data_IF_694589213746
#
_entry.id   IF_694589213746
#
_cell.length_a   1.000
_cell.length_b   1.000
_cell.length_c   1.000
_cell.angle_alpha   90.00
_cell.angle_beta   90.00
_cell.angle_gamma   90.00
#
_symmetry.space_group_name_H-M   'P 1'
#
loop_
_entity.id
_entity.type
_entity.pdbx_description
1 polymer ?
#
# COMPACT_ATOMS: atom_id res chain seq x y z
N UNK A 1 24.82 26.79 -7.18
CA UNK A 1 23.98 26.12 -8.12
C UNK A 1 23.99 24.66 -7.71
N UNK A 2 24.47 24.47 -6.81
CA UNK A 2 23.93 23.15 -6.55
C UNK A 2 22.38 22.82 -5.49
N UNK A 3 21.65 23.47 -5.46
CA UNK A 3 20.57 23.25 -4.29
C UNK A 3 19.39 22.94 -5.25
N UNK A 4 19.32 23.47 -6.56
CA UNK A 4 18.05 23.27 -7.51
C UNK A 4 18.35 21.51 -8.05
N UNK A 5 19.38 21.29 -8.50
CA UNK A 5 19.45 19.48 -8.92
C UNK A 5 18.47 18.56 -8.00
N UNK A 6 18.70 19.05 -6.51
CA UNK A 6 17.56 18.06 -5.31
C UNK A 6 16.21 18.08 -6.26
N UNK A 7 15.47 19.35 -6.43
CA UNK A 7 14.26 19.70 -6.80
C UNK A 7 13.92 19.23 -8.04
N UNK A 8 14.56 19.37 -9.15
CA UNK A 8 14.70 18.55 -10.35
C UNK A 8 14.18 17.06 -10.38
N UNK A 9 14.96 16.56 -9.31
CA UNK A 9 15.49 14.96 -9.34
C UNK A 9 13.74 14.76 -8.64
N UNK A 10 13.04 15.28 -7.40
CA UNK A 10 12.27 14.59 -6.88
C UNK A 10 10.42 15.15 -7.72
N UNK A 11 10.55 16.02 -8.93
CA UNK A 11 9.82 16.39 -9.89
C UNK A 11 9.88 15.26 -10.76
N UNK A 12 10.97 14.16 -10.83
CA UNK A 12 11.12 13.50 -11.82
C UNK A 12 10.17 11.69 -11.41
N UNK A 13 10.75 12.08 -9.98
CA UNK A 13 10.16 10.70 -9.51
C UNK A 13 8.34 11.21 -8.92
N UNK A 14 8.36 11.95 -8.50
CA UNK A 14 6.76 12.33 -8.40
C UNK A 14 6.42 12.03 -9.83
N UNK A 15 6.55 12.76 -10.41
CA UNK A 15 5.87 12.25 -12.20
C UNK A 15 5.71 10.78 -12.59
N UNK A 16 6.66 9.73 -12.18
CA UNK A 16 7.07 8.44 -12.36
C UNK A 16 5.83 7.90 -10.99
N UNK A 17 5.63 8.71 -9.95
CA UNK A 17 4.47 7.94 -9.47
C UNK A 17 3.24 8.19 -9.75
N UNK A 18 3.10 9.76 -10.33
CA UNK A 18 2.11 10.11 -11.20
C UNK A 18 1.04 9.69 -12.23
N UNK A 19 2.13 9.05 -13.08
CA UNK A 19 1.81 8.16 -14.34
C UNK A 19 1.48 6.35 -13.80
N UNK A 20 1.85 5.87 -12.55
CA UNK A 20 1.27 4.53 -11.85
C UNK A 20 -0.31 5.21 -11.65
N UNK A 21 -0.37 6.30 -11.24
CA UNK A 21 -1.70 6.62 -10.77
C UNK A 21 -2.72 7.29 -11.86
N UNK A 22 -2.07 7.69 -13.20
CA UNK A 22 -3.06 7.91 -14.06
C UNK A 22 -3.10 7.26 -15.35
N UNK A 23 -2.90 5.78 -14.71
CA UNK A 23 -3.24 4.60 -16.15
C UNK A 23 -4.64 3.95 -15.55
N UNK A 24 -5.86 4.36 -15.53
CA UNK A 24 -7.22 3.65 -15.27
C UNK A 24 -7.39 2.01 -16.07
N UNK A 25 -5.91 1.21 -16.63
CA UNK A 25 -6.34 0.09 -17.18
C UNK A 25 -5.05 -0.94 -16.90
N UNK A 26 -5.78 -2.06 -16.86
CA UNK A 26 -5.14 -3.47 -16.08
C UNK A 26 -3.41 -4.10 -16.15
N UNK A 27 -2.84 -4.17 -17.46
CA UNK A 27 -1.79 -4.42 -17.03
C UNK A 27 -0.49 -3.74 -17.66
N UNK A 28 -0.66 -2.25 -16.96
CA UNK A 28 0.30 -1.22 -16.57
C UNK A 28 1.13 -1.55 -15.39
N UNK A 29 0.72 -2.60 -14.41
CA UNK A 29 1.00 -2.88 -13.18
C UNK A 29 2.65 -3.66 -13.32
N UNK A 30 2.87 -4.16 -14.42
CA UNK A 30 4.59 -4.51 -14.46
C UNK A 30 5.34 -3.55 -14.99
N UNK A 31 5.07 -2.35 -15.91
CA UNK A 31 5.93 -1.37 -16.19
C UNK A 31 6.73 -0.59 -14.84
N UNK A 32 5.75 -0.07 -14.14
CA UNK A 32 5.85 0.62 -13.36
C UNK A 32 6.93 0.07 -12.10
N UNK A 33 7.18 -1.02 -12.05
CA UNK A 33 7.93 -1.83 -11.11
C UNK A 33 10.06 -1.78 -11.69
N UNK A 34 9.85 -1.40 -12.97
CA UNK A 34 11.20 -1.16 -13.69
C UNK A 34 11.66 0.38 -13.86
N UNK A 35 10.72 1.14 -13.30
CA UNK A 35 10.89 2.49 -13.52
C UNK A 35 11.39 2.95 -12.10
N UNK A 36 10.89 2.08 -11.00
CA UNK A 36 11.17 2.47 -9.58
C UNK A 36 12.43 2.00 -9.14
N UNK A 37 12.61 0.44 -9.86
CA UNK A 37 14.51 0.15 -10.17
C UNK A 37 15.49 1.03 -10.79
N UNK A 38 14.72 1.57 -11.71
CA UNK A 38 15.87 2.32 -12.32
C UNK A 38 16.29 3.82 -11.30
N UNK A 39 15.63 4.40 -10.40
CA UNK A 39 15.13 5.39 -9.76
C UNK A 39 16.39 5.08 -8.33
N UNK A 40 16.23 3.72 -8.21
CA UNK A 40 16.77 3.17 -6.42
C UNK A 40 18.38 2.78 -6.87
N UNK A 41 18.76 2.40 -8.20
CA UNK A 41 19.81 1.92 -8.71
C UNK A 41 21.16 3.10 -8.78
N UNK A 42 20.05 4.16 -8.99
CA UNK A 42 21.19 5.52 -9.56
C UNK A 42 20.91 6.68 -8.14
N UNK A 43 20.45 6.47 -7.08
CA UNK A 43 20.64 7.04 -5.47
C UNK A 43 21.58 6.58 -5.17
N UNK A 44 21.40 4.43 -5.29
CA UNK A 44 22.66 3.77 -4.66
C UNK A 44 24.02 4.27 -5.06
N UNK A 45 23.86 4.71 -5.94
CA UNK A 45 25.34 4.81 -6.87
C UNK A 45 25.98 6.43 -6.48
N UNK A 46 24.53 7.19 -6.12
CA UNK A 46 25.27 8.37 -5.56
C UNK A 46 25.19 8.63 -4.22
N UNK A 47 24.88 8.03 -3.47
CA UNK A 47 25.17 7.41 -1.91
C UNK A 47 25.96 7.08 -1.58
N UNK A 48 26.77 6.64 -2.34
CA UNK A 48 28.14 6.53 -2.11
C UNK A 48 29.74 7.59 -2.90
N UNK A 49 28.96 8.41 -3.23
CA UNK A 49 29.77 9.45 -3.59
C UNK A 49 29.94 10.30 -2.16
N UNK A 50 29.14 10.59 -1.01
CA UNK A 50 29.08 10.68 0.02
C UNK A 50 30.59 10.85 1.16
N UNK A 51 31.30 10.99 1.57
CA UNK A 51 32.54 10.78 2.22
C UNK A 51 32.00 10.67 3.55
N UNK A 52 31.41 9.51 3.87
CA UNK A 52 31.11 9.31 5.26
C UNK A 52 31.32 8.30 5.88
N UNK A 53 32.02 7.88 6.92
CA UNK A 53 32.38 6.41 7.52
C UNK A 53 31.59 5.42 7.69
N UNK A 54 32.27 3.84 7.67
CA UNK A 54 31.67 2.89 6.99
C UNK A 54 30.33 2.95 8.04
N UNK A 55 30.15 3.01 9.14
CA UNK A 55 29.63 3.04 10.13
C UNK A 55 28.06 3.52 9.80
N UNK A 56 28.15 4.30 9.00
CA UNK A 56 26.51 5.49 8.62
C UNK A 56 26.20 4.47 7.48
N UNK A 57 26.85 3.63 6.79
CA UNK A 57 26.45 3.35 5.57
C UNK A 57 25.28 2.59 5.91
N UNK A 58 25.21 1.65 7.32
CA UNK A 58 24.71 0.58 7.56
C UNK A 58 22.85 1.20 7.77
N UNK A 59 23.27 1.93 8.21
CA UNK A 59 21.92 2.76 9.39
C UNK A 59 20.86 3.35 7.69
N UNK A 60 21.58 3.56 6.87
CA UNK A 60 21.26 4.40 5.65
C UNK A 60 20.74 3.07 4.94
N UNK A 61 21.50 2.33 4.28
CA UNK A 61 20.57 0.74 3.95
C UNK A 61 19.34 0.04 4.24
N UNK A 62 19.59 0.13 5.85
CA UNK A 62 18.24 -0.37 6.68
C UNK A 62 16.83 0.68 6.42
N UNK A 63 17.11 2.04 6.23
CA UNK A 63 15.92 3.02 6.08
C UNK A 63 15.64 2.78 4.67
N UNK A 64 16.32 2.74 3.87
CA UNK A 64 16.26 2.51 2.03
C UNK A 64 15.11 1.02 2.55
N UNK A 65 15.85 0.31 2.68
CA UNK A 65 14.73 -1.21 2.53
C UNK A 65 13.52 -0.65 3.23
N UNK A 66 13.51 -0.53 4.66
CA UNK A 66 12.04 -0.36 5.23
C UNK A 66 11.44 0.94 3.96
N UNK A 67 11.95 2.05 3.74
CA UNK A 67 10.94 2.84 3.20
C UNK A 67 10.69 2.53 1.54
N UNK A 68 11.56 1.07 1.00
CA UNK A 68 10.67 0.63 -0.30
C UNK A 68 9.91 -0.16 0.06
N UNK A 69 10.09 -1.10 1.02
CA UNK A 69 8.88 -1.91 1.06
C UNK A 69 7.85 -1.20 2.00
N UNK A 70 7.53 -0.18 2.32
CA UNK A 70 6.34 1.18 2.70
C UNK A 70 5.74 0.79 1.40
N UNK A 71 6.20 2.18 0.64
CA UNK A 71 6.17 2.16 -0.96
C UNK A 71 5.06 1.11 -1.87
N UNK A 72 6.27 -0.22 -1.29
CA UNK A 72 5.61 -0.96 -2.76
C UNK A 72 4.34 -1.79 -2.07
N UNK A 73 4.27 -1.57 -0.33
CA UNK A 73 3.30 -2.13 0.46
C UNK A 73 1.63 -1.48 0.33
N UNK A 74 1.97 0.00 0.25
CA UNK A 74 1.11 0.95 -0.29
C UNK A 74 0.63 1.16 -1.61
N UNK A 75 1.30 0.94 -2.39
CA UNK A 75 0.98 0.87 -3.92
C UNK A 75 0.20 -0.82 -3.82
N UNK A 76 0.52 -1.79 -3.34
CA UNK A 76 -0.45 -3.07 -3.51
C UNK A 76 -1.89 -3.07 -2.26
N UNK A 77 -1.52 -2.26 -1.67
CA UNK A 77 -2.96 -2.10 -0.77
C UNK A 77 -4.24 -0.96 -1.52
N UNK A 78 -3.53 0.17 -2.68
CA UNK A 78 -4.37 0.50 -3.50
C UNK A 78 -4.94 -0.11 -4.58
N UNK A 79 -4.26 -0.99 -5.31
CA UNK A 79 -4.94 -1.91 -5.80
C UNK A 79 -5.62 -3.02 -5.79
N UNK A 80 -5.62 -3.41 -4.88
CA UNK A 80 -6.07 -4.63 -4.43
C UNK A 80 -7.72 -4.45 -4.62
N UNK A 81 -8.08 -5.46 -4.75
CA UNK A 81 -9.80 -5.26 -4.76
C UNK A 81 -10.41 -5.64 -3.44
N UNK A 82 -9.80 -6.69 -2.93
CA UNK A 82 -10.36 -7.32 -1.81
C UNK A 82 -10.29 -6.79 -0.57
N UNK A 83 -10.81 -5.83 0.16
CA UNK A 83 -10.62 -5.24 1.17
C UNK A 83 -10.09 -6.12 2.62
N UNK A 84 -9.75 -6.91 2.58
CA UNK A 84 -9.47 -7.62 3.40
C UNK A 84 -7.85 -7.61 3.36
N UNK A 85 -7.57 -8.08 2.18
CA UNK A 85 -6.13 -7.67 1.26
C UNK A 85 -5.17 -6.86 1.57
N UNK A 86 -6.52 -5.58 1.35
CA UNK A 86 -6.22 -3.74 1.06
C UNK A 86 -5.19 -3.73 2.73
N UNK A 87 -6.05 -3.72 3.69
CA UNK A 87 -5.77 -4.13 4.88
C UNK A 87 -4.63 -4.46 5.60
N UNK A 88 -4.60 -5.71 5.24
CA UNK A 88 -3.16 -6.27 4.62
C UNK A 88 -2.13 -5.15 4.72
N UNK A 89 -1.84 -4.81 4.09
CA UNK A 89 -1.08 -4.33 3.01
C UNK A 89 -0.75 -3.08 3.75
N UNK A 90 -1.68 -2.33 4.58
CA UNK A 90 -1.46 -1.23 5.31
C UNK A 90 -0.92 -1.37 6.53
N UNK A 91 -1.38 -2.69 7.05
CA UNK A 91 -0.64 -2.94 8.46
C UNK A 91 0.96 -3.15 8.29
N UNK A 92 1.45 -3.61 7.26
CA UNK A 92 2.72 -4.16 6.59
C UNK A 92 3.23 -2.49 6.30
N UNK A 93 2.40 -1.48 5.92
CA UNK A 93 3.04 0.13 5.21
C UNK A 93 3.27 1.05 7.34
N UNK A 94 2.48 0.60 7.80
CA UNK A 94 2.28 1.24 9.25
C UNK A 94 3.53 0.31 9.94
N UNK A 95 4.05 -0.79 10.22
CA UNK A 95 4.96 -1.80 10.49
C UNK A 95 6.34 -1.25 9.81
N UNK A 96 6.32 -0.92 8.43
CA UNK A 96 7.62 -0.65 7.79
C UNK A 96 7.80 1.31 8.20
N UNK A 97 7.06 2.18 7.97
CA UNK A 97 6.97 3.53 8.96
C UNK A 97 7.53 3.56 10.51
N UNK A 98 6.36 2.53 11.02
CA UNK A 98 7.44 2.48 12.30
C UNK A 98 9.31 1.67 12.65
N UNK A 99 9.43 0.85 11.58
CA UNK A 99 11.01 0.57 11.35
C UNK A 99 11.79 1.83 11.20
N UNK A 100 10.85 2.83 10.31
CA UNK A 100 12.02 3.74 9.75
C UNK A 100 11.65 4.85 11.31
N UNK A 101 10.38 4.65 11.98
CA UNK A 101 11.04 5.80 13.14
C UNK A 101 12.24 5.56 14.39
N UNK A 102 11.81 4.58 14.85
CA UNK A 102 12.63 3.55 15.65
C UNK A 102 14.15 3.50 15.24
N UNK A 103 14.75 3.78 13.95
CA UNK A 103 15.92 4.24 13.54
C UNK A 103 15.99 5.91 13.67
N UNK A 104 15.13 6.06 13.85
CA UNK A 104 15.31 7.71 14.20
C UNK A 104 14.95 8.06 15.66
N UNK A 105 14.89 7.34 16.62
CA UNK A 105 14.91 7.22 17.85
C UNK A 105 14.04 7.06 18.36
N UNK A 106 12.73 7.89 17.62
CA UNK A 106 11.87 7.90 17.96
C UNK A 106 10.65 6.62 18.40
N UNK A 107 10.82 6.25 19.96
CA UNK A 107 10.26 5.14 20.28
C UNK A 107 9.19 4.94 20.41
N UNK A 108 8.66 6.71 21.24
CA UNK A 108 7.59 6.96 22.00
C UNK A 108 5.91 6.94 20.63
N UNK A 109 6.76 7.83 19.06
CA UNK A 109 5.72 7.80 18.35
C UNK A 109 5.99 6.13 17.47
N UNK A 110 6.68 5.84 17.39
CA UNK A 110 6.65 4.42 17.05
C UNK A 110 5.33 3.35 17.46
N UNK A 111 5.83 3.25 19.04
CA UNK A 111 4.83 2.65 19.40
C UNK A 111 3.39 2.90 19.35
N UNK A 112 3.44 4.21 19.80
CA UNK A 112 2.23 4.99 19.65
C UNK A 112 1.36 4.56 18.16
N UNK A 113 1.92 4.60 17.15
CA UNK A 113 1.63 4.54 15.30
C UNK A 113 1.18 3.03 15.42
N UNK A 114 1.63 2.57 15.82
CA UNK A 114 1.93 0.83 16.14
C UNK A 114 0.28 0.30 16.91
N UNK A 115 0.18 1.70 18.21
CA UNK A 115 -1.10 0.93 19.10
C UNK A 115 -2.23 1.40 18.52
N UNK A 116 -2.03 3.00 17.68
CA UNK A 116 -3.47 3.71 17.38
C UNK A 116 -3.62 3.36 15.89
N UNK A 117 -2.39 3.14 14.89
CA UNK A 117 -2.97 2.81 13.56
C UNK A 117 -3.23 1.63 13.38
N UNK A 118 -2.12 0.89 13.78
CA UNK A 118 -2.19 -0.75 13.33
C UNK A 118 -3.05 -1.57 14.38
N UNK A 119 -2.79 -1.33 15.72
CA UNK A 119 -4.06 -1.85 16.85
C UNK A 119 -5.73 -1.32 16.30
N UNK A 120 -5.92 0.06 16.91
CA UNK A 120 -6.93 0.29 16.82
C UNK A 120 -7.95 0.88 15.81
N UNK A 121 -7.50 1.58 15.06
CA UNK A 121 -7.96 2.07 13.70
C UNK A 121 -8.40 0.86 13.07
N UNK A 122 -6.73 0.60 12.19
CA UNK A 122 -7.04 -0.65 11.40
C UNK A 122 -8.21 -1.68 11.57
N UNK A 123 -8.06 -2.51 12.89
CA UNK A 123 -9.23 -3.38 13.58
C UNK A 123 -10.55 -2.89 13.45
N UNK A 124 -10.79 -1.47 13.70
CA UNK A 124 -12.15 -0.82 13.19
C UNK A 124 -12.57 -1.02 12.56
N UNK A 125 -11.99 0.03 11.62
CA UNK A 125 -11.77 -0.11 9.86
C UNK A 125 -12.37 -1.12 8.89
N UNK A 126 -11.19 -2.22 9.33
CA UNK A 126 -11.46 -3.38 8.60
C UNK A 126 -12.72 -4.57 8.81
N UNK A 127 -13.41 -4.15 10.15
CA UNK A 127 -14.92 -4.68 10.77
C UNK A 127 -15.72 -4.09 10.30
N UNK A 128 -15.49 -2.44 10.24
CA UNK A 128 -16.80 -1.69 9.23
C UNK A 128 -16.73 -2.18 7.89
N UNK A 129 -15.19 -2.30 7.26
CA UNK A 129 -15.45 -2.65 5.83
C UNK A 129 -15.69 -3.86 4.98
N UNK A 130 -15.65 -4.87 5.94
CA UNK A 130 -16.36 -6.39 5.93
C UNK A 130 -17.18 -6.46 6.22
N UNK A 131 -18.68 -5.75 7.17
CA UNK A 131 -19.79 -5.34 7.38
C UNK A 131 -19.89 -4.75 6.03
N UNK A 132 -19.45 -3.71 5.50
CA UNK A 132 -20.22 -2.89 4.20
C UNK A 132 -20.17 -3.84 2.87
N UNK A 133 -19.20 -4.78 2.73
CA UNK A 133 -19.31 -5.54 1.90
C UNK A 133 -20.48 -6.71 1.78
N UNK A 134 -20.62 -7.58 2.87
CA UNK A 134 -21.80 -8.08 3.07
C UNK A 134 -22.96 -7.62 2.41
N UNK A 135 -23.10 -6.09 3.08
CA UNK A 135 -24.30 -4.94 2.59
C UNK A 135 -24.71 -5.21 1.29
N UNK A 136 -23.49 -5.13 0.15
CA UNK A 136 -23.88 -5.14 -1.24
C UNK A 136 -23.99 -6.15 -1.60
N UNK A 137 -23.28 -7.32 -1.46
CA UNK A 137 -23.91 -8.63 -1.79
C UNK A 137 -25.70 -8.85 -1.23
N UNK A 138 -25.88 -8.66 -0.51
CA UNK A 138 -27.53 -8.53 0.14
C UNK A 138 -28.25 -7.96 -0.89
N UNK A 139 -28.05 -6.87 -1.34
CA UNK A 139 -29.35 -6.10 -2.12
C UNK A 139 -29.28 -6.93 -3.43
N UNK A 140 -29.06 -8.01 -4.06
CA UNK A 140 -29.16 -9.08 -4.92
C UNK A 140 -29.58 -10.44 -4.82
N UNK A 141 -29.97 -10.04 -3.43
CA UNK A 141 -30.67 -11.61 -2.75
C UNK A 141 -32.32 -11.25 -2.66
N UNK A 142 -32.66 -10.00 -3.37
CA UNK A 142 -34.03 -10.06 -2.80
C UNK A 142 -34.62 -10.31 -4.57
N UNK A 143 -33.96 -10.96 -5.92
CA UNK A 143 -34.48 -11.56 -6.52
C UNK A 143 -34.85 -12.58 -6.29
N UNK A 144 -35.88 -12.91 -6.19
CA UNK A 144 -36.42 -14.23 -6.10
C UNK A 144 -35.87 -15.19 -6.84
N UNK A 145 -35.40 -16.44 -6.52
CA UNK A 145 -34.62 -17.19 -6.70
C UNK A 145 -35.48 -18.24 -7.90
N UNK A 146 -35.13 -17.82 -9.45
CA UNK A 146 -35.58 -18.25 -10.38
C UNK A 146 -36.39 -19.73 -10.48
N UNK A 147 -36.69 -20.87 -9.19
CA UNK A 147 -36.69 -22.01 -9.19
C UNK A 147 -37.97 -21.99 -8.55
N UNK A 148 -38.36 -20.72 -7.70
CA UNK A 148 -39.43 -20.95 -7.18
C UNK A 148 -40.72 -19.86 -7.54
N UNK A 149 -40.68 -20.00 -9.01
CA UNK A 149 -41.87 -19.08 -9.81
C UNK A 149 -42.73 -20.06 -10.03
N UNK A 150 -42.86 -21.13 -10.13
CA UNK A 150 -43.57 -22.08 -10.71
C UNK A 150 -44.42 -23.30 -9.63
N UNK A 151 -45.73 -22.58 -9.50
CA UNK A 151 -46.40 -23.59 -8.38
C UNK A 151 -46.72 -24.99 -9.24
N UNK A 152 -45.96 -25.79 -8.23
CA UNK A 152 -46.08 -27.33 -8.34
C UNK A 152 -47.82 -27.65 -8.08
N UNK A 153 -48.32 -27.15 -8.50
CA UNK A 153 -49.84 -27.88 -8.49
C UNK A 153 -49.93 -29.38 -8.57
N UNK A 154 -50.55 -30.09 -7.69
CA UNK A 154 -50.55 -31.70 -7.96
C UNK A 154 -51.50 -31.84 -9.12
N UNK A 155 -50.85 -32.46 -10.19
CA UNK A 155 -51.29 -33.03 -11.61
C UNK A 155 -52.08 -34.07 -11.20
N UNK A 156 -53.78 -34.19 -11.55
CA UNK A 156 -54.38 -35.01 -11.34
C UNK A 156 -54.80 -34.96 -9.78
N UNK A 157 -56.21 -35.28 -9.30
CA UNK A 157 -56.82 -36.14 -8.64
C UNK A 157 -58.16 -35.79 -9.51
#
# INVERSE_FOLDING_TARGET
MGAILPYIATTVAALGLLTVLAARQRPARLGGGLLGLAGLTWLWILAGSLPGGVEDVAAEVFVLIFSLIAVAAAVQMIVQQRPVYSALFFVLVVLSVCGVLVMLEAFFVAFALVIVYAGAILITYMFVLMLARQASDTEHEGEIPSYDRVPRDPVSA
#
